data_IF_146892833972
#
_entry.id   IF_146892833972
#
_cell.length_a   1.000
_cell.length_b   1.000
_cell.length_c   1.000
_cell.angle_alpha   90.00
_cell.angle_beta   90.00
_cell.angle_gamma   90.00
#
_symmetry.space_group_name_H-M   'P 1'
#
loop_
_entity.id
_entity.type
_entity.pdbx_description
1 polymer ?
#
# COMPACT_ATOMS: atom_id res chain seq x y z
N UNK A 1 1.98 -9.79 -12.97
CA UNK A 1 0.83 -9.69 -11.71
C UNK A 1 -0.37 -9.26 -12.76
N UNK A 2 -1.59 -9.89 -12.24
CA UNK A 2 -2.80 -9.58 -12.78
C UNK A 2 -3.25 -7.94 -13.12
N UNK A 3 -3.57 -7.62 -14.01
CA UNK A 3 -3.59 -6.10 -14.52
C UNK A 3 -5.52 -6.19 -14.62
N UNK A 4 -5.92 -5.16 -15.00
CA UNK A 4 -7.54 -4.76 -15.17
C UNK A 4 -7.38 -5.41 -16.81
N UNK A 5 -6.30 -5.30 -17.75
CA UNK A 5 -7.02 -5.96 -18.65
C UNK A 5 -6.86 -7.22 -18.98
N UNK A 6 -6.08 -8.06 -18.04
CA UNK A 6 -6.23 -9.49 -17.92
C UNK A 6 -7.21 -9.84 -17.66
N UNK A 7 -7.87 -9.27 -16.62
CA UNK A 7 -8.88 -9.53 -15.83
C UNK A 7 -10.56 -9.78 -16.94
N UNK A 8 -10.51 -8.35 -17.59
CA UNK A 8 -11.64 -8.20 -18.47
C UNK A 8 -11.54 -9.45 -19.29
N UNK A 9 -10.16 -9.93 -19.93
CA UNK A 9 -10.64 -10.74 -20.79
C UNK A 9 -10.51 -12.40 -20.15
N UNK A 10 -10.18 -12.88 -18.88
CA UNK A 10 -10.46 -13.63 -18.31
C UNK A 10 -11.96 -13.88 -18.29
N UNK A 11 -12.66 -13.12 -17.83
CA UNK A 11 -14.13 -12.53 -17.69
C UNK A 11 -14.43 -12.44 -19.02
N UNK A 12 -14.59 -12.49 -20.28
CA UNK A 12 -15.31 -12.08 -21.36
C UNK A 12 -15.71 -13.09 -21.85
N UNK A 13 -16.12 -14.32 -21.17
CA UNK A 13 -16.97 -15.75 -21.32
C UNK A 13 -17.92 -15.79 -19.92
N UNK A 14 -17.55 -14.53 -19.44
CA UNK A 14 -18.95 -14.80 -17.88
C UNK A 14 -19.65 -13.13 -18.28
N UNK A 15 -20.86 -13.26 -17.94
CA UNK A 15 -21.60 -12.21 -17.60
C UNK A 15 -21.59 -11.85 -16.31
N UNK A 16 -20.16 -10.85 -16.66
CA UNK A 16 -19.39 -10.06 -15.74
C UNK A 16 -19.36 -8.48 -16.18
N UNK A 17 -19.35 -7.81 -14.79
CA UNK A 17 -19.15 -6.34 -15.29
C UNK A 17 -17.48 -6.34 -14.34
N UNK A 18 -17.09 -5.74 -14.79
CA UNK A 18 -15.46 -5.16 -14.17
C UNK A 18 -15.76 -3.47 -13.63
N UNK A 19 -15.12 -3.62 -12.06
CA UNK A 19 -15.26 -2.76 -11.28
C UNK A 19 -14.01 -1.73 -11.48
N UNK A 20 -13.65 -0.57 -12.36
CA UNK A 20 -12.83 0.21 -12.84
C UNK A 20 -12.20 0.40 -11.45
N UNK A 21 -10.59 0.77 -11.71
CA UNK A 21 -9.81 0.86 -10.74
C UNK A 21 -9.65 -0.18 -9.57
N UNK A 22 -10.69 -1.18 -9.31
CA UNK A 22 -11.03 -1.65 -7.82
C UNK A 22 -10.24 -3.37 -8.31
N UNK A 23 -9.60 -3.31 -9.47
CA UNK A 23 -9.22 -4.88 -10.04
C UNK A 23 -10.60 -6.17 -9.45
N UNK A 24 -11.38 -5.55 -9.21
CA UNK A 24 -12.42 -6.20 -9.05
C UNK A 24 -13.58 -6.72 -10.00
N UNK A 25 -14.49 -7.45 -10.17
CA UNK A 25 -15.37 -7.45 -10.93
C UNK A 25 -16.98 -8.25 -10.30
N UNK A 26 -17.76 -8.23 -10.43
CA UNK A 26 -18.58 -9.00 -10.28
C UNK A 26 -20.28 -9.75 -11.15
N UNK A 27 -21.16 -10.38 -11.47
CA UNK A 27 -21.16 -11.13 -12.21
C UNK A 27 -22.55 -12.07 -11.48
N UNK A 28 -23.45 -12.22 -12.61
CA UNK A 28 -24.42 -13.54 -11.49
C UNK A 28 -24.08 -15.10 -12.73
N UNK A 29 -24.65 -15.93 -11.27
CA UNK A 29 -24.59 -16.93 -12.03
C UNK A 29 -26.38 -17.89 -11.33
N UNK A 30 -27.40 -17.80 -12.49
CA UNK A 30 -28.30 -17.76 -12.05
C UNK A 30 -29.14 -16.91 -10.90
N UNK A 31 -29.51 -17.04 -9.38
CA UNK A 31 -29.92 -15.84 -8.58
C UNK A 31 -28.53 -15.34 -7.85
N UNK A 32 -27.31 -15.95 -7.79
CA UNK A 32 -26.22 -15.93 -7.16
C UNK A 32 -25.01 -14.85 -7.92
N UNK A 33 -24.73 -13.97 -7.22
CA UNK A 33 -24.23 -13.08 -7.45
C UNK A 33 -23.08 -13.28 -6.73
N UNK A 34 -22.09 -13.07 -7.49
CA UNK A 34 -20.33 -13.64 -7.50
C UNK A 34 -19.26 -12.51 -7.42
N UNK A 35 -18.07 -12.96 -6.56
CA UNK A 35 -16.99 -11.49 -7.17
C UNK A 35 -16.00 -11.93 -7.24
N UNK A 36 -15.19 -11.91 -8.08
CA UNK A 36 -13.64 -11.95 -9.13
C UNK A 36 -12.65 -10.89 -8.61
N UNK A 37 -11.63 -11.53 -7.35
CA UNK A 37 -11.24 -10.64 -7.54
C UNK A 37 -9.56 -10.90 -7.68
N UNK A 38 -8.67 -9.89 -7.67
CA UNK A 38 -7.40 -10.35 -8.43
C UNK A 38 -6.53 -9.94 -7.34
N UNK A 39 -5.88 -11.46 -6.83
CA UNK A 39 -4.64 -11.46 -5.61
C UNK A 39 -3.57 -12.27 -6.23
N UNK A 40 -2.79 -10.91 -6.61
CA UNK A 40 -1.05 -11.86 -6.52
C UNK A 40 -1.13 -12.28 -8.12
N UNK A 41 -0.99 -13.63 -7.67
CA UNK A 41 -0.88 -14.37 -9.49
C UNK A 41 -2.75 -15.57 -9.59
N UNK A 42 -3.26 -15.01 -8.55
CA UNK A 42 -4.02 -16.17 -8.57
C UNK A 42 -5.82 -15.33 -8.51
N UNK A 43 -6.65 -15.73 -9.18
CA UNK A 43 -7.90 -14.93 -8.95
C UNK A 43 -8.81 -15.92 -8.06
N UNK A 44 -9.50 -14.90 -7.30
CA UNK A 44 -10.42 -15.57 -5.59
C UNK A 44 -11.75 -15.09 -6.65
N UNK A 45 -12.44 -16.24 -6.73
CA UNK A 45 -14.03 -16.38 -7.44
C UNK A 45 -15.13 -16.48 -6.01
N UNK A 46 -15.69 -15.49 -5.29
CA UNK A 46 -16.27 -15.64 -4.35
C UNK A 46 -17.84 -15.67 -4.07
N UNK A 47 -18.50 -16.27 -3.77
CA UNK A 47 -19.74 -16.87 -3.78
C UNK A 47 -20.50 -16.33 -2.67
N UNK A 48 -21.37 -15.87 -2.29
CA UNK A 48 -22.06 -15.18 -0.86
C UNK A 48 -23.40 -15.98 -0.95
N UNK A 49 -23.32 -17.14 0.15
CA UNK A 49 -24.51 -18.19 -0.22
C UNK A 49 -24.39 -18.61 1.59
N UNK A 50 -25.35 -18.66 1.74
CA UNK A 50 -26.02 -19.92 3.15
C UNK A 50 -27.33 -20.55 2.85
N UNK A 51 -27.17 -21.46 3.62
CA UNK A 51 -28.96 -22.03 3.68
C UNK A 51 -29.35 -22.55 5.30
N UNK A 52 -30.41 -23.10 5.61
CA UNK A 52 -31.47 -23.44 6.92
C UNK A 52 -30.72 -24.44 7.06
N UNK A 53 -30.00 -25.98 6.18
CA UNK A 53 -29.12 -26.56 6.71
C UNK A 53 -28.44 -26.88 7.40
N UNK A 54 -28.16 -27.92 7.93
CA UNK A 54 -27.51 -28.01 9.72
C UNK A 54 -26.24 -28.79 8.89
N UNK A 55 -25.31 -28.67 8.91
CA UNK A 55 -23.71 -29.26 8.15
C UNK A 55 -23.31 -28.60 7.26
N UNK A 56 -23.87 -27.97 6.89
CA UNK A 56 -23.20 -26.88 5.76
C UNK A 56 -21.63 -27.29 4.83
N UNK A 57 -20.84 -27.05 6.04
CA UNK A 57 -19.34 -27.43 5.98
C UNK A 57 -18.80 -28.63 5.15
N UNK A 58 -19.79 -29.61 5.86
CA UNK A 58 -19.99 -31.27 5.27
C UNK A 58 -20.35 -31.74 4.08
N UNK A 59 -20.59 -30.91 3.37
CA UNK A 59 -21.83 -30.26 1.67
C UNK A 59 -20.30 -30.04 1.12
N UNK A 60 -19.99 -28.81 1.92
CA UNK A 60 -18.95 -28.06 0.72
C UNK A 60 -17.86 -28.83 0.70
N UNK A 61 -17.63 -29.55 1.71
CA UNK A 61 -16.33 -30.54 1.72
C UNK A 61 -16.00 -31.31 0.67
N UNK A 62 -17.27 -32.30 -0.12
CA UNK A 62 -17.06 -32.91 -1.54
C UNK A 62 -17.15 -32.56 -2.23
N UNK A 63 -18.03 -31.35 -2.64
CA UNK A 63 -18.11 -30.54 -3.62
C UNK A 63 -16.65 -30.02 -3.74
N UNK A 64 -16.00 -28.99 -3.31
CA UNK A 64 -14.60 -28.56 -3.34
C UNK A 64 -14.00 -29.68 -3.63
N UNK A 65 -13.68 -31.27 -2.66
CA UNK A 65 -13.16 -32.28 -3.56
C UNK A 65 -13.02 -32.36 -4.44
N UNK A 66 -14.17 -32.69 -5.04
CA UNK A 66 -15.03 -33.14 -6.67
C UNK A 66 -14.08 -31.94 -7.78
N UNK A 67 -14.15 -30.61 -7.57
CA UNK A 67 -13.68 -29.86 -7.70
C UNK A 67 -12.45 -29.57 -8.17
N UNK A 68 -11.18 -29.85 -7.05
CA UNK A 68 -9.52 -29.48 -7.21
C UNK A 68 -9.59 -31.06 -8.44
N UNK A 69 -10.47 -31.94 -8.11
CA UNK A 69 -9.63 -33.10 -9.04
C UNK A 69 -9.95 -33.20 -10.48
N UNK A 70 -11.19 -32.21 -10.64
CA UNK A 70 -11.90 -32.38 -11.94
C UNK A 70 -11.40 -31.17 -12.35
N UNK A 71 -10.94 -30.14 -12.41
CA UNK A 71 -10.30 -28.77 -12.77
C UNK A 71 -8.67 -28.36 -12.49
N UNK A 72 -8.73 -27.94 -13.52
CA UNK A 72 -7.03 -27.67 -13.64
C UNK A 72 -6.72 -26.36 -12.67
N UNK A 73 -7.64 -25.36 -13.43
CA UNK A 73 -8.23 -24.03 -13.17
C UNK A 73 -8.16 -24.37 -11.37
N UNK A 74 -8.49 -25.31 -10.56
CA UNK A 74 -8.75 -24.92 -9.23
C UNK A 74 -7.54 -25.19 -8.70
N UNK A 75 -6.96 -23.91 -7.56
CA UNK A 75 -5.71 -24.57 -6.98
C UNK A 75 -6.22 -24.49 -5.81
N UNK A 76 -6.81 -23.65 -4.81
CA UNK A 76 -7.80 -24.26 -3.89
C UNK A 76 -9.40 -23.72 -3.43
N UNK A 77 -10.17 -24.56 -3.18
CA UNK A 77 -11.38 -23.82 -2.46
C UNK A 77 -11.31 -23.96 -1.39
N UNK A 78 -12.36 -22.81 -0.74
CA UNK A 78 -12.93 -22.85 0.97
C UNK A 78 -14.38 -22.60 1.07
N UNK A 79 -15.17 -23.18 1.60
CA UNK A 79 -16.42 -22.50 2.32
C UNK A 79 -16.25 -21.98 3.84
N UNK A 80 -15.91 -20.66 4.52
CA UNK A 80 -16.38 -20.16 5.46
C UNK A 80 -17.52 -19.08 5.47
N UNK A 81 -17.84 -19.25 6.86
CA UNK A 81 -19.09 -18.59 6.97
C UNK A 81 -20.59 -18.51 6.34
N UNK A 82 -19.90 -17.28 5.43
CA UNK A 82 -21.35 -16.99 4.56
C UNK A 82 -20.46 -16.94 2.75
N UNK A 83 -19.42 -17.53 2.97
CA UNK A 83 -18.80 -17.34 1.38
C UNK A 83 -18.22 -18.88 1.45
N UNK A 84 -18.27 -19.02 -0.28
CA UNK A 84 -17.84 -19.77 -0.75
C UNK A 84 -16.32 -19.53 -1.68
N UNK A 85 -15.48 -19.47 -1.98
CA UNK A 85 -13.94 -18.33 -2.14
C UNK A 85 -13.33 -19.81 -2.64
N UNK A 86 -13.32 -19.82 -4.06
CA UNK A 86 -12.30 -20.72 -4.91
C UNK A 86 -11.35 -19.75 -6.14
N UNK A 87 -10.19 -20.76 -5.56
CA UNK A 87 -8.68 -19.74 -5.77
C UNK A 87 -8.62 -20.40 -7.21
N UNK A 88 -8.29 -19.80 -7.75
CA UNK A 88 -7.96 -20.21 -9.34
C UNK A 88 -6.79 -19.79 -9.53
N UNK A 89 -6.51 -20.49 -11.15
CA UNK A 89 -5.22 -20.21 -11.95
C UNK A 89 -5.30 -19.63 -12.95
N UNK A 90 -5.38 -18.51 -13.30
CA UNK A 90 -5.75 -17.74 -14.61
C UNK A 90 -5.40 -18.72 -15.80
N UNK A 91 -4.16 -19.61 -15.96
CA UNK A 91 -4.02 -20.02 -16.81
C UNK A 91 -5.27 -21.00 -17.84
N UNK A 92 -5.53 -21.69 -17.38
CA UNK A 92 -6.74 -22.55 -17.28
C UNK A 92 -7.97 -22.02 -16.80
N UNK A 93 -8.29 -21.11 -16.59
CA UNK A 93 -9.72 -20.45 -15.83
C UNK A 93 -10.53 -19.81 -17.40
N UNK A 94 -10.16 -19.42 -18.79
CA UNK A 94 -10.81 -18.57 -19.47
C UNK A 94 -11.51 -19.86 -20.22
N UNK A 95 -11.02 -21.11 -20.42
CA UNK A 95 -11.86 -22.29 -21.22
C UNK A 95 -12.92 -23.07 -20.43
N UNK A 96 -11.97 -22.65 -19.06
CA UNK A 96 -13.35 -23.79 -18.07
C UNK A 96 -14.52 -22.62 -16.98
N UNK A 97 -14.35 -21.34 -17.87
CA UNK A 97 -14.97 -20.55 -16.60
C UNK A 97 -16.79 -20.66 -17.01
N UNK A 98 -17.17 -21.08 -18.00
CA UNK A 98 -18.74 -21.57 -18.26
C UNK A 98 -18.88 -22.68 -18.05
N UNK A 99 -18.26 -23.43 -17.84
CA UNK A 99 -18.75 -25.08 -17.26
C UNK A 99 -18.58 -24.98 -16.35
N UNK A 100 -17.66 -24.63 -15.02
CA UNK A 100 -17.70 -24.18 -13.80
C UNK A 100 -18.58 -23.53 -13.49
N UNK A 101 -18.65 -22.53 -13.96
CA UNK A 101 -19.93 -21.61 -13.48
C UNK A 101 -21.44 -22.20 -13.37
N UNK A 102 -21.78 -22.97 -14.11
CA UNK A 102 -23.01 -24.04 -14.23
C UNK A 102 -22.65 -24.72 -13.57
N UNK A 103 -22.02 -25.88 -13.20
CA UNK A 103 -21.82 -26.55 -12.54
C UNK A 103 -21.83 -25.96 -10.72
N UNK A 104 -21.26 -25.08 -10.39
CA UNK A 104 -21.22 -24.29 -8.95
C UNK A 104 -22.92 -23.74 -8.99
N UNK A 105 -23.56 -23.50 -9.98
CA UNK A 105 -24.95 -23.03 -10.09
C UNK A 105 -26.08 -23.78 -9.72
N UNK A 106 -25.52 -25.41 -10.32
CA UNK A 106 -25.76 -26.63 -10.20
C UNK A 106 -26.43 -27.16 -8.88
N UNK A 107 -24.95 -26.84 -8.08
CA UNK A 107 -24.90 -27.28 -6.81
C UNK A 107 -25.42 -26.62 -6.09
N UNK A 108 -25.44 -25.35 -5.85
CA UNK A 108 -25.81 -24.44 -5.03
C UNK A 108 -27.15 -24.46 -4.61
N UNK A 109 -28.08 -24.73 -6.00
CA UNK A 109 -29.57 -25.08 -6.50
C UNK A 109 -30.00 -26.06 -5.92
N UNK A 110 -29.52 -27.40 -6.11
CA UNK A 110 -29.70 -28.83 -5.78
C UNK A 110 -29.66 -28.58 -4.19
N UNK A 111 -28.67 -27.95 -3.57
CA UNK A 111 -28.39 -27.95 -1.96
C UNK A 111 -29.49 -26.85 -1.31
N UNK A 112 -30.28 -25.82 -2.17
CA UNK A 112 -30.81 -24.99 -1.44
C UNK A 112 -30.33 -23.91 -0.95
N UNK A 113 -28.91 -23.41 -1.40
CA UNK A 113 -28.11 -22.30 -0.95
C UNK A 113 -28.82 -20.91 -1.59
N UNK A 114 -29.50 -20.18 -1.02
CA UNK A 114 -29.61 -18.98 -0.72
C UNK A 114 -28.86 -17.98 -1.15
N UNK A 115 -28.50 -16.90 -1.96
CA UNK A 115 -27.49 -15.76 -2.10
C UNK A 115 -27.97 -15.33 -0.60
N UNK A 116 -26.76 -14.28 0.04
CA UNK A 116 -27.13 -13.57 0.93
C UNK A 116 -25.66 -12.69 1.20
N UNK A 117 -26.16 -11.66 2.17
CA UNK A 117 -24.91 -11.01 3.07
C UNK A 117 -23.40 -11.27 3.58
N UNK A 118 -22.82 -10.83 3.09
CA UNK A 118 -21.29 -11.71 3.96
C UNK A 118 -21.46 -11.87 5.12
N UNK A 119 -21.76 -10.67 5.81
CA UNK A 119 -21.57 -10.87 7.55
C UNK A 119 -23.10 -11.07 7.92
N UNK A 120 -24.09 -10.77 7.72
CA UNK A 120 -25.77 -11.12 8.46
C UNK A 120 -26.04 -12.40 8.19
N UNK A 121 -25.52 -12.83 6.66
CA UNK A 121 -26.05 -13.83 6.19
C UNK A 121 -27.59 -13.82 5.71
N UNK A 122 -28.22 -12.66 5.88
CA UNK A 122 -29.77 -12.30 5.54
C UNK A 122 -29.81 -12.20 3.43
N UNK A 123 -30.34 -12.52 3.00
CA UNK A 123 -31.01 -12.99 1.87
C UNK A 123 -31.50 -11.07 1.63
N UNK A 124 -31.56 -10.72 2.45
CA UNK A 124 -33.26 -9.00 2.15
C UNK A 124 -31.65 -7.80 1.91
N UNK A 125 -32.21 -6.82 0.63
CA UNK A 125 -31.52 -6.23 0.09
C UNK A 125 -29.97 -5.67 -0.54
N UNK A 126 -29.89 -7.07 -0.98
CA UNK A 126 -28.35 -7.39 -1.37
C UNK A 126 -27.76 -6.02 -2.33
N UNK A 127 -26.53 -5.54 -2.34
CA UNK A 127 -25.67 -4.79 -3.13
C UNK A 127 -24.56 -5.15 -2.95
N UNK A 128 -23.97 -4.94 -4.31
CA UNK A 128 -22.34 -4.77 -4.09
C UNK A 128 -21.93 -3.32 -3.98
N UNK A 129 -20.81 -3.24 -3.06
CA UNK A 129 -20.34 -2.47 -2.12
C UNK A 129 -18.66 -2.06 -2.33
N UNK A 130 -18.15 -1.43 -3.51
CA UNK A 130 -16.68 -1.21 -3.41
C UNK A 130 -16.02 -0.62 -2.48
N UNK A 131 -15.33 -0.53 -2.01
CA UNK A 131 -14.18 0.25 -0.95
C UNK A 131 -13.59 1.35 -1.85
N UNK A 132 -13.74 2.76 -1.04
CA UNK A 132 -13.52 3.31 -1.71
C UNK A 132 -11.71 3.87 -2.07
N UNK A 133 -11.31 3.67 -1.21
CA UNK A 133 -9.45 3.63 -1.39
C UNK A 133 -8.15 2.34 -1.49
N UNK A 134 -9.24 1.49 -1.74
CA UNK A 134 -9.10 -0.19 -1.99
C UNK A 134 -9.52 -0.87 -2.76
N UNK A 135 -8.63 -1.83 -3.47
CA UNK A 135 -8.99 -2.61 -4.35
C UNK A 135 -10.01 -4.01 -3.58
N UNK A 136 -11.27 -4.30 -4.46
CA UNK A 136 -12.10 -5.06 -3.53
C UNK A 136 -14.06 -4.28 -3.78
N UNK A 137 -14.41 -5.42 -3.54
CA UNK A 137 -15.58 -5.56 -3.13
C UNK A 137 -16.56 -6.04 -2.34
N UNK A 138 -17.97 -5.90 -1.81
CA UNK A 138 -18.13 -7.07 -0.57
C UNK A 138 -19.96 -7.41 -1.20
N UNK A 139 -20.50 -7.89 -1.04
CA UNK A 139 -21.73 -8.52 -1.37
C UNK A 139 -22.39 -7.99 0.43
N UNK A 140 -23.40 -7.41 0.31
CA UNK A 140 -23.99 -6.87 1.74
C UNK A 140 -25.19 -6.61 1.78
N UNK A 141 -26.39 -6.30 2.79
CA UNK A 141 -27.33 -5.74 2.99
C UNK A 141 -27.01 -4.37 3.02
N UNK A 142 -28.30 -3.70 2.86
CA UNK A 142 -27.73 -1.72 2.76
C UNK A 142 -28.07 -1.41 4.27
N UNK A 143 -28.55 -2.39 5.37
CA UNK A 143 -28.05 -2.13 6.95
C UNK A 143 -26.83 -2.32 6.71
N UNK A 144 -26.29 -3.90 6.77
CA UNK A 144 -25.05 -4.04 7.21
C UNK A 144 -23.84 -3.25 6.40
N UNK A 145 -23.97 -1.88 5.42
CA UNK A 145 -23.02 -1.79 4.46
C UNK A 145 -23.40 -0.25 5.47
N UNK A 146 -24.45 0.26 5.84
CA UNK A 146 -24.38 1.65 6.60
C UNK A 146 -24.12 1.14 7.90
N UNK A 147 -24.21 0.02 9.21
CA UNK A 147 -23.61 0.06 9.73
C UNK A 147 -21.47 -0.08 10.04
N UNK A 148 -21.22 -0.68 8.76
CA UNK A 148 -20.21 -0.54 8.37
C UNK A 148 -19.41 0.62 8.16
N UNK A 149 -20.04 1.56 7.51
CA UNK A 149 -19.70 2.88 7.01
C UNK A 149 -20.04 3.95 8.30
N UNK A 150 -20.75 3.79 9.45
CA UNK A 150 -20.59 3.92 11.00
C UNK A 150 -19.40 3.34 11.64
N UNK A 151 -19.26 2.62 11.10
CA UNK A 151 -18.23 1.73 12.20
C UNK A 151 -16.44 2.36 11.86
N UNK A 152 -16.84 2.32 10.75
CA UNK A 152 -15.62 3.12 9.76
C UNK A 152 -15.53 4.83 9.77
N UNK A 153 -16.32 5.41 10.30
CA UNK A 153 -16.43 6.58 10.28
C UNK A 153 -16.32 7.14 12.48
N UNK A 154 -16.42 5.85 12.82
CA UNK A 154 -16.33 6.12 14.54
C UNK A 154 -14.88 6.11 14.51
N UNK A 155 -14.46 4.62 14.22
CA UNK A 155 -12.45 4.60 13.50
C UNK A 155 -11.81 5.84 13.74
N UNK A 156 -12.63 6.64 12.64
CA UNK A 156 -11.89 7.68 12.25
C UNK A 156 -11.71 8.91 12.97
N UNK A 157 -12.93 8.92 13.56
CA UNK A 157 -12.78 10.43 14.49
C UNK A 157 -12.05 9.85 15.88
N UNK A 158 -12.01 8.90 16.37
CA UNK A 158 -10.93 8.51 17.21
C UNK A 158 -9.51 8.12 16.66
N UNK A 159 -9.17 8.74 15.96
CA UNK A 159 -7.61 8.49 15.61
C UNK A 159 -7.34 9.71 17.04
N UNK A 160 -6.52 9.42 17.38
CA UNK A 160 -5.34 9.88 17.99
C UNK A 160 -4.97 11.32 16.95
N UNK A 161 -5.14 12.32 17.51
CA UNK A 161 -4.61 13.52 17.10
C UNK A 161 -2.79 13.25 16.99
N UNK A 162 -2.50 13.91 16.10
CA UNK A 162 -0.90 13.76 15.46
C UNK A 162 -0.27 14.81 16.42
N UNK A 163 0.92 14.02 16.99
CA UNK A 163 1.54 14.57 17.57
C UNK A 163 2.80 14.87 17.23
N UNK A 164 2.58 16.28 16.42
CA UNK A 164 3.55 16.73 15.56
C UNK A 164 5.31 17.36 16.19
N UNK A 165 4.98 17.81 18.25
CA UNK A 165 5.90 18.55 18.15
C UNK A 165 6.92 16.35 18.63
N UNK A 166 6.68 15.45 18.72
CA UNK A 166 6.83 14.10 19.14
C UNK A 166 7.43 13.20 17.84
N UNK A 167 6.69 13.65 16.63
CA UNK A 167 7.01 13.67 15.56
C UNK A 167 8.19 13.86 14.95
N UNK A 168 8.57 15.35 15.01
CA UNK A 168 9.61 16.22 14.69
C UNK A 168 10.63 15.44 15.18
N UNK A 169 10.78 15.55 16.23
CA UNK A 169 11.69 15.06 17.60
C UNK A 169 11.94 13.53 16.55
N UNK A 170 11.09 12.43 16.25
CA UNK A 170 11.30 11.69 15.20
C UNK A 170 12.22 11.76 14.08
N UNK A 171 11.58 12.45 13.52
CA UNK A 171 11.80 12.79 11.96
C UNK A 171 13.83 13.13 12.11
N UNK A 172 14.11 14.14 13.09
CA UNK A 172 15.60 14.17 13.49
C UNK A 172 16.25 13.31 13.78
N UNK A 173 15.87 12.55 14.53
CA UNK A 173 16.38 10.98 14.76
C UNK A 173 16.68 10.02 13.72
N UNK A 174 15.59 10.11 12.98
CA UNK A 174 15.72 9.23 11.63
C UNK A 174 16.44 9.69 10.52
N UNK A 175 17.07 11.19 10.67
CA UNK A 175 18.47 10.84 9.79
C UNK A 175 19.40 11.56 9.73
N UNK A 176 19.48 11.04 11.23
CA UNK A 176 21.36 10.33 12.11
C UNK A 176 22.07 9.41 10.87
N UNK A 177 21.12 8.01 10.59
CA UNK A 177 22.12 7.22 9.86
C UNK A 177 22.60 7.67 8.62
N UNK A 178 21.21 8.52 7.54
CA UNK A 178 21.93 8.78 6.57
C UNK A 178 22.93 10.08 6.36
N UNK A 179 23.37 10.83 7.70
CA UNK A 179 24.29 11.59 7.50
C UNK A 179 25.79 11.03 8.19
N UNK A 180 25.59 9.58 9.01
CA UNK A 180 26.87 8.70 9.00
C UNK A 180 27.16 8.35 7.85
N UNK A 181 26.15 7.66 6.90
CA UNK A 181 26.61 7.27 5.57
C UNK A 181 26.91 7.97 4.45
N UNK A 182 26.60 9.64 4.61
CA UNK A 182 27.35 10.75 3.98
C UNK A 182 28.39 10.77 3.98
N UNK A 183 29.13 10.94 5.19
CA UNK A 183 30.62 11.11 5.59
C UNK A 183 31.43 10.03 5.41
N UNK A 184 30.94 8.69 5.48
CA UNK A 184 31.52 7.60 5.32
C UNK A 184 31.38 7.65 3.97
N UNK A 185 30.84 7.55 2.82
CA UNK A 185 31.41 7.52 1.17
C UNK A 185 32.00 8.79 0.39
N UNK A 186 31.55 10.18 1.60
CA UNK A 186 32.50 11.76 1.02
C UNK A 186 33.90 10.60 1.15
N UNK A 187 34.27 10.35 2.28
CA UNK A 187 35.66 9.69 2.75
C UNK A 187 36.16 8.62 1.60
N UNK A 188 35.19 8.07 1.29
CA UNK A 188 35.48 6.36 -0.18
C UNK A 188 35.52 7.32 -1.03
N UNK A 189 35.09 8.18 -1.55
CA UNK A 189 34.99 8.93 -3.08
C UNK A 189 33.76 8.18 -3.76
N UNK A 190 32.75 8.32 -3.32
CA UNK A 190 31.18 6.94 -3.89
C UNK A 190 30.41 8.77 -4.00
N UNK A 191 29.61 8.40 -4.80
CA UNK A 191 28.87 9.37 -4.92
C UNK A 191 27.59 9.01 -3.44
N UNK A 192 27.96 10.34 -3.39
CA UNK A 192 27.34 10.36 -1.85
C UNK A 192 25.60 10.23 -1.18
N UNK A 193 25.19 10.94 -2.21
CA UNK A 193 23.60 11.12 -3.03
C UNK A 193 23.07 10.03 -2.48
N UNK A 194 22.84 8.50 -2.69
CA UNK A 194 22.21 7.48 -1.83
C UNK A 194 21.77 7.65 -0.21
N UNK A 195 22.84 8.43 0.37
CA UNK A 195 22.65 8.79 2.00
C UNK A 195 21.54 9.86 2.09
N UNK A 196 21.81 10.54 0.74
CA UNK A 196 19.85 11.81 1.00
C UNK A 196 18.17 10.98 0.90
N UNK A 197 18.79 9.77 0.35
CA UNK A 197 17.49 8.96 0.35
C UNK A 197 17.03 8.05 1.99
N UNK A 198 18.09 7.46 2.40
CA UNK A 198 17.98 7.22 3.92
C UNK A 198 17.87 8.68 4.82
N UNK A 199 18.12 9.54 4.67
CA UNK A 199 17.53 10.61 5.59
C UNK A 199 16.32 11.00 5.39
N UNK A 200 15.61 11.23 3.87
CA UNK A 200 14.48 11.17 3.51
C UNK A 200 13.35 10.25 3.99
N UNK A 201 14.05 8.86 3.88
CA UNK A 201 12.87 7.94 4.40
C UNK A 201 13.09 7.66 5.42
N UNK A 202 14.30 7.55 6.46
CA UNK A 202 14.04 7.75 7.66
C UNK A 202 13.39 8.65 8.69
N UNK A 203 13.39 9.95 8.15
CA UNK A 203 12.87 10.92 8.44
C UNK A 203 11.62 10.59 8.45
N UNK A 204 10.76 10.13 7.02
CA UNK A 204 9.11 10.18 7.36
C UNK A 204 9.07 9.09 7.96
N UNK A 205 9.39 7.96 8.18
CA UNK A 205 9.11 6.90 9.17
C UNK A 205 9.29 6.90 10.53
N UNK A 206 10.21 7.43 10.63
CA UNK A 206 10.33 8.14 12.10
C UNK A 206 9.14 8.98 12.51
N UNK A 207 9.00 10.03 11.82
CA UNK A 207 8.10 11.02 12.25
C UNK A 207 7.14 10.27 12.67
N UNK A 208 6.22 9.43 11.04
CA UNK A 208 5.08 8.62 11.71
C UNK A 208 4.55 8.10 13.11
N UNK A 209 5.86 7.14 13.13
CA UNK A 209 6.21 6.55 14.23
C UNK A 209 5.42 7.36 15.85
N UNK A 210 6.49 8.44 15.77
CA UNK A 210 6.41 9.35 16.96
C UNK A 210 4.81 10.24 16.69
N UNK A 211 4.80 10.46 15.66
CA UNK A 211 3.57 11.49 16.00
C UNK A 211 2.35 10.54 15.98
N UNK A 212 2.39 9.54 15.24
CA UNK A 212 1.02 8.18 15.76
C UNK A 212 0.36 8.23 14.43
N UNK A 213 0.36 9.57 13.39
CA UNK A 213 -0.10 9.64 12.35
C UNK A 213 1.24 10.57 11.33
N UNK A 214 0.44 9.99 10.53
CA UNK A 214 1.28 10.92 8.63
C UNK A 214 0.07 11.83 7.99
N UNK A 215 0.39 13.02 8.40
CA UNK A 215 -1.15 14.21 8.03
C UNK A 215 0.27 15.13 6.96
N UNK A 216 -0.66 15.91 6.59
CA UNK A 216 -0.18 16.70 4.81
C UNK A 216 1.07 17.90 6.16
N UNK A 217 0.85 18.07 7.15
CA UNK A 217 1.75 18.88 7.92
C UNK A 217 2.80 17.92 8.56
N UNK A 218 2.80 16.65 8.61
CA UNK A 218 3.88 16.26 8.56
C UNK A 218 4.80 15.68 7.48
N UNK A 219 4.05 15.76 6.51
CA UNK A 219 4.30 15.50 5.13
C UNK A 219 5.96 17.12 4.98
N UNK A 220 4.90 18.22 5.25
CA UNK A 220 5.67 19.25 5.40
C UNK A 220 6.81 19.68 5.75
N UNK A 221 7.10 18.79 7.37
CA UNK A 221 7.81 18.83 8.37
C UNK A 221 9.01 18.10 7.79
N UNK A 222 8.75 17.00 7.75
CA UNK A 222 9.42 16.03 7.46
C UNK A 222 10.70 16.55 5.86
N UNK A 223 9.72 17.20 4.85
CA UNK A 223 10.34 17.64 3.62
C UNK A 223 11.38 18.71 4.06
N UNK A 224 10.92 19.51 5.07
CA UNK A 224 11.40 20.67 5.45
C UNK A 224 13.22 20.56 6.53
N UNK A 225 12.97 19.36 7.23
CA UNK A 225 14.06 18.59 7.81
C UNK A 225 15.24 18.11 6.78
N UNK A 226 14.34 16.80 6.42
CA UNK A 226 14.98 16.62 4.97
C UNK A 226 15.90 17.76 4.55
N UNK A 227 15.69 18.57 4.19
CA UNK A 227 15.94 19.59 3.37
C UNK A 227 16.90 20.38 3.64
N UNK A 228 16.51 20.85 5.02
CA UNK A 228 17.91 21.67 5.88
C UNK A 228 18.96 20.64 6.51
N UNK A 229 18.65 19.13 6.51
CA UNK A 229 19.88 18.11 6.69
C UNK A 229 20.87 17.77 5.46
N UNK A 230 19.81 17.73 4.53
CA UNK A 230 20.93 17.15 3.28
C UNK A 230 21.71 18.79 2.49
N UNK A 231 21.02 20.09 2.68
CA UNK A 231 21.66 20.87 1.77
C UNK A 231 22.88 21.32 3.28
N UNK A 232 22.39 21.44 4.13
CA UNK A 232 23.51 22.27 5.44
C UNK A 232 24.24 21.32 6.24
N UNK A 233 23.52 20.98 7.18
CA UNK A 233 23.93 19.98 7.62
C UNK A 233 25.23 18.90 7.41
N UNK A 234 24.60 18.12 6.56
CA UNK A 234 25.37 16.68 5.93
C UNK A 234 26.91 17.22 5.43
N UNK A 235 26.56 18.63 4.18
CA UNK A 235 28.07 18.77 3.60
C UNK A 235 28.57 19.42 4.47
N UNK A 236 28.08 20.14 5.67
CA UNK A 236 28.97 20.90 6.51
C UNK A 236 29.66 19.96 7.40
N UNK A 237 29.18 19.24 8.14
CA UNK A 237 29.95 17.83 8.79
C UNK A 237 31.17 17.31 8.04
N UNK A 238 30.69 16.84 6.81
CA UNK A 238 31.40 16.19 6.00
C UNK A 238 32.83 16.44 5.55
N UNK A 239 33.04 17.80 5.45
CA UNK A 239 33.66 19.03 4.54
C UNK A 239 34.60 19.42 5.72
N UNK A 240 33.71 19.69 7.32
CA UNK A 240 34.25 20.00 8.11
C UNK A 240 35.97 19.12 8.87
N UNK A 241 35.23 17.92 8.69
CA UNK A 241 36.05 16.19 8.56
C UNK A 241 36.88 16.38 7.58
N UNK A 242 36.81 16.83 6.16
CA UNK A 242 38.10 16.41 5.38
C UNK A 242 38.80 17.29 6.08
N UNK A 243 38.40 19.18 5.27
CA UNK A 243 39.16 19.94 5.69
C UNK A 243 40.46 19.73 6.86
N UNK A 244 40.14 19.76 8.02
CA UNK A 244 40.90 19.02 9.15
C UNK A 244 41.52 17.99 9.26
N UNK A 245 41.07 16.90 8.16
CA UNK A 245 41.94 15.99 7.92
C UNK A 245 43.34 15.84 7.24
N UNK A 246 42.84 16.54 5.93
CA UNK A 246 43.69 16.86 4.83
C UNK A 246 44.33 17.99 4.35
N UNK A 247 43.90 19.09 4.96
CA UNK A 247 44.75 20.53 5.40
C UNK A 247 45.38 20.61 5.80
N UNK A 248 46.71 20.76 6.43
CA UNK A 248 48.06 20.87 7.17
C UNK A 248 47.09 22.64 7.79
N UNK A 249 46.86 23.04 7.19
CA UNK A 249 46.29 24.92 7.86
C UNK A 249 45.21 24.54 8.87
N UNK A 250 43.96 24.24 8.68
CA UNK A 250 43.19 23.47 8.97
C UNK A 250 43.29 22.58 10.57
N UNK A 251 44.07 21.43 9.86
CA UNK A 251 44.88 20.47 11.08
C UNK A 251 44.76 21.18 12.09
N UNK A 252 46.17 22.24 11.86
CA UNK A 252 46.56 23.34 13.50
C UNK A 252 45.89 23.80 13.85
N UNK A 253 44.56 24.48 13.24
CA UNK A 253 44.00 25.38 14.00
C UNK A 253 42.80 24.67 14.69
N UNK A 254 42.51 23.18 14.73
CA UNK A 254 41.79 22.16 15.26
C UNK A 254 40.76 21.71 14.84
N UNK A 255 39.66 20.62 15.25
CA UNK A 255 38.80 20.33 14.31
C UNK A 255 37.90 21.47 15.12
N UNK A 256 37.03 22.06 16.30
CA UNK A 256 35.97 23.03 16.35
C UNK A 256 36.35 24.05 15.94
N UNK A 257 37.34 25.12 15.68
CA UNK A 257 37.74 26.35 14.85
C UNK A 257 37.34 25.66 12.91
N UNK A 258 37.91 24.46 12.91
CA UNK A 258 37.55 23.67 11.60
C UNK A 258 35.75 23.87 11.05
N UNK A 259 35.07 23.44 11.92
CA UNK A 259 33.52 22.74 12.01
C UNK A 259 33.55 24.39 11.85
N UNK A 260 33.47 25.32 12.61
CA UNK A 260 32.88 26.74 12.72
C UNK A 260 33.47 27.39 11.55
N UNK A 261 34.63 27.60 10.48
CA UNK A 261 34.93 27.90 9.79
C UNK A 261 34.70 27.23 8.20
N UNK A 262 33.54 26.22 8.56
CA UNK A 262 33.71 25.87 6.75
C UNK A 262 32.75 26.27 6.12
N UNK A 263 31.41 26.57 7.01
CA UNK A 263 30.53 27.21 6.01
C UNK A 263 30.78 28.57 5.75
N UNK A 264 31.91 29.18 5.98
CA UNK A 264 32.53 30.35 5.41
C UNK A 264 33.58 30.03 4.20
N UNK A 265 34.44 28.92 4.41
CA UNK A 265 35.20 28.52 3.42
C UNK A 265 34.31 27.98 2.24
N UNK A 266 33.46 26.94 2.73
CA UNK A 266 32.88 26.56 1.52
C UNK A 266 31.96 27.59 0.45
N UNK A 267 31.10 28.41 0.80
CA UNK A 267 30.56 29.37 -0.27
C UNK A 267 31.66 30.72 -0.58
N UNK A 268 32.77 30.75 0.00
CA UNK A 268 33.93 32.05 -0.72
C UNK A 268 35.42 31.08 -1.70
N UNK A 269 35.65 29.76 -1.26
CA UNK A 269 36.39 29.29 -2.11
C UNK A 269 35.51 28.70 -3.48
N UNK A 270 35.62 29.21 -5.06
CA UNK A 270 34.79 28.78 -5.68
C UNK A 270 34.69 27.24 -6.23
N UNK A 271 35.93 26.72 -5.87
CA UNK A 271 36.03 25.31 -6.32
C UNK A 271 35.49 24.58 -5.15
N UNK A 272 35.54 24.31 -4.11
CA UNK A 272 34.52 24.52 -2.84
C UNK A 272 32.73 24.25 -3.37
N UNK A 273 32.79 25.30 -3.55
CA UNK A 273 31.72 25.93 -3.33
C UNK A 273 31.06 24.94 -5.20
N UNK A 274 31.29 24.84 -6.15
CA UNK A 274 31.22 23.80 -7.17
C UNK A 274 30.93 22.78 -7.12
N UNK A 275 31.83 21.96 -6.43
CA UNK A 275 31.31 20.88 -5.72
C UNK A 275 30.30 20.36 -4.52
N UNK A 276 30.26 21.47 -3.78
CA UNK A 276 28.87 21.52 -2.77
C UNK A 276 27.69 21.58 -3.86
N UNK A 277 27.68 22.47 -4.76
CA UNK A 277 26.60 22.77 -6.08
C UNK A 277 26.46 21.42 -6.12
N UNK A 278 27.12 20.76 -7.02
CA UNK A 278 26.95 19.45 -7.80
C UNK A 278 26.61 18.32 -6.83
N UNK A 279 27.01 17.81 -5.48
CA UNK A 279 26.87 17.38 -4.90
C UNK A 279 24.97 17.51 -4.19
N UNK A 280 25.03 18.64 -3.80
CA UNK A 280 23.36 19.39 -3.59
C UNK A 280 22.39 19.58 -4.71
N UNK A 281 22.64 19.35 -6.05
CA UNK A 281 21.91 19.23 -6.93
C UNK A 281 21.59 18.10 -7.27
N UNK A 282 22.61 16.42 -7.05
CA UNK A 282 22.19 15.04 -7.10
C UNK A 282 21.59 14.63 -5.92
N UNK A 283 21.71 15.36 -4.70
CA UNK A 283 20.69 14.70 -3.46
C UNK A 283 19.49 15.28 -3.51
N UNK A 284 19.61 16.57 -3.96
CA UNK A 284 17.86 17.32 -4.45
C UNK A 284 16.59 16.20 -4.89
N UNK A 285 17.52 15.65 -6.06
CA UNK A 285 17.02 14.69 -6.90
C UNK A 285 16.87 13.59 -6.35
N UNK A 286 17.87 13.06 -6.30
CA UNK A 286 17.32 11.32 -5.08
C UNK A 286 16.66 11.72 -3.78
N UNK A 287 16.75 13.27 -3.34
CA UNK A 287 15.77 13.09 -2.22
C UNK A 287 13.79 13.30 -2.40
N UNK A 288 14.12 13.93 -3.91
CA UNK A 288 12.57 14.13 -4.11
C UNK A 288 11.99 13.16 -4.86
N UNK A 289 12.97 11.64 -5.31
CA UNK A 289 12.49 10.33 -6.09
C UNK A 289 11.73 9.89 -4.50
N UNK A 290 12.78 10.14 -3.43
CA UNK A 290 12.73 9.35 -2.10
C UNK A 290 10.81 9.63 -1.60
N UNK A 291 10.76 11.10 -1.60
CA UNK A 291 9.65 11.75 -1.41
C UNK A 291 8.66 11.61 -1.91
N UNK A 292 8.96 11.40 -3.58
CA UNK A 292 7.60 10.99 -3.88
C UNK A 292 6.98 9.69 -3.57
N UNK A 293 8.28 8.84 -4.10
CA UNK A 293 8.15 7.27 -3.26
C UNK A 293 7.17 6.89 -2.53
N UNK A 294 7.38 7.58 -1.35
CA UNK A 294 6.99 7.41 0.55
C UNK A 294 5.52 8.13 -0.11
N UNK A 295 5.46 9.06 -0.19
CA UNK A 295 4.28 10.04 0.09
C UNK A 295 2.82 9.30 -1.13
N UNK A 296 3.61 8.93 -2.50
CA UNK A 296 2.79 8.55 -3.49
C UNK A 296 2.38 7.16 -2.92
N UNK A 297 2.73 6.37 -2.04
CA UNK A 297 2.67 5.16 -1.29
C UNK A 297 1.61 5.01 -0.19
N UNK A 298 1.88 6.17 1.01
CA UNK A 298 1.26 6.12 1.96
C UNK A 298 0.19 7.19 1.98
N UNK A 299 0.20 8.40 1.67
CA UNK A 299 -0.43 10.03 2.17
C UNK A 299 -1.90 9.35 0.87
N UNK A 300 -2.21 9.36 0.07
CA UNK A 300 -2.76 8.10 -0.60
C UNK A 300 -3.96 7.10 -0.08
N UNK A 301 -3.28 6.69 0.73
CA UNK A 301 -4.11 5.93 1.60
C UNK A 301 -4.33 6.36 3.21
N UNK A 302 -3.91 7.42 3.43
CA UNK A 302 -4.30 7.57 4.83
C UNK A 302 -5.44 8.69 4.99
N UNK A 303 -5.24 9.47 4.15
CA UNK A 303 -6.43 11.05 3.85
C UNK A 303 -7.81 10.56 3.86
N UNK A 304 -7.92 9.72 3.05
CA UNK A 304 -9.50 9.73 2.72
C UNK A 304 -9.45 8.30 3.22
N UNK A 305 -10.92 8.52 4.30
CA UNK A 305 -11.90 7.11 5.33
C UNK A 305 -12.16 6.34 4.25
N UNK A 306 -11.67 5.26 4.74
CA UNK A 306 -11.98 3.93 4.19
C UNK A 306 -13.88 4.35 4.04
N UNK A 307 -14.78 3.85 3.05
CA UNK A 307 -15.83 3.71 2.88
C UNK A 307 -16.63 2.88 2.02
N UNK A 308 -17.51 2.45 2.23
CA UNK A 308 -18.80 1.20 1.49
C UNK A 308 -18.91 2.13 0.25
N UNK A 309 -19.05 2.30 -1.32
CA UNK A 309 -20.01 3.40 -1.85
C UNK A 309 -20.63 1.98 -2.29
N UNK A 310 -21.78 2.18 -2.78
CA UNK A 310 -22.86 0.98 -3.57
C UNK A 310 -22.67 0.96 -4.84
N UNK A 311 -22.21 0.30 -5.60
CA UNK A 311 -21.79 0.21 -7.07
C UNK A 311 -23.17 0.20 -7.65
N UNK A 312 -23.86 1.08 -8.25
CA UNK A 312 -24.84 1.60 -9.04
C UNK A 312 -24.82 0.20 -10.36
N UNK A 313 -25.77 -0.38 -10.63
CA UNK A 313 -26.02 -1.82 -11.77
C UNK A 313 -26.40 -0.58 -12.97
N UNK A 314 -25.11 -0.50 -14.22
CA UNK A 314 -25.84 -0.16 -15.02
C UNK A 314 -26.66 -0.90 -16.28
#
# INVERSE_FOLDING_TARGET
>A
MLTEAILRNLISNLDAQVIPKKITAFGKVGIYTYLILAKGNNIHWIFNVNSDIENQQSIFYNFILGLKNQYKSIKNARFSKNALEIIIVPRYFEKEAVELSHKINLFLTNNKFRPCCLQSGSNENLGVYGLTNRPGALILSEETASRFNNELEQKDSNTKEERVIFGTLGALIGTIPGIILYVILYFANFLAAISSLLVVVGAMFLYEKFATKFSKTGAIITILVSLLIVTIIQPWIAYSLALYVYNEEFNQLGFFITFIETPFVIFNVQELFNIYLKDLAISLVLGFIGTFAYVKNKVVRTTTSTRLEKIDLA
#
